data_IF_219789049600
#
_entry.id   IF_219789049600
#
_cell.length_a   1.000
_cell.length_b   1.000
_cell.length_c   1.000
_cell.angle_alpha   90.00
_cell.angle_beta   90.00
_cell.angle_gamma   90.00
#
_symmetry.space_group_name_H-M   'P 1'
#
loop_
_entity.id
_entity.type
_entity.pdbx_description
1 polymer ?
#
# COMPACT_ATOMS: atom_id res chain seq x y z
N UNK A 1 -50.57 4.36 -26.37
CA UNK A 1 -49.98 4.32 -26.20
C UNK A 1 -48.63 3.75 -25.74
N UNK A 2 -48.20 3.53 -25.33
CA UNK A 2 -46.33 3.49 -24.86
C UNK A 2 -46.59 3.51 -23.55
N UNK A 3 -47.46 4.13 -22.94
CA UNK A 3 -46.39 4.47 -21.65
C UNK A 3 -46.25 3.81 -20.53
N UNK A 4 -47.09 2.69 -20.61
CA UNK A 4 -46.60 1.22 -19.74
C UNK A 4 -45.15 0.94 -20.15
N UNK A 5 -44.74 0.51 -21.39
CA UNK A 5 -43.45 0.20 -21.84
C UNK A 5 -42.25 1.29 -21.65
N UNK A 6 -42.98 2.55 -21.81
CA UNK A 6 -41.72 3.33 -21.49
C UNK A 6 -41.01 3.71 -20.16
N UNK A 7 -42.32 3.49 -18.68
CA UNK A 7 -42.05 3.03 -17.66
C UNK A 7 -41.38 2.05 -17.77
N UNK A 8 -41.50 1.19 -17.57
CA UNK A 8 -40.48 -0.23 -17.69
C UNK A 8 -39.20 -0.03 -17.88
N UNK A 9 -38.93 0.77 -19.15
CA UNK A 9 -37.76 1.06 -19.30
C UNK A 9 -36.74 1.91 -18.59
N UNK A 10 -38.02 3.17 -17.94
CA UNK A 10 -37.36 3.82 -17.04
C UNK A 10 -36.40 2.95 -15.79
N UNK A 11 -37.19 2.01 -14.96
CA UNK A 11 -36.64 1.39 -14.44
C UNK A 11 -35.85 0.48 -14.54
N UNK A 12 -35.38 -0.11 -15.60
CA UNK A 12 -34.52 -0.72 -15.84
C UNK A 12 -32.96 0.38 -15.75
N UNK A 13 -33.41 1.02 -16.55
CA UNK A 13 -32.22 2.17 -16.23
C UNK A 13 -31.82 2.73 -15.28
N UNK A 14 -32.41 2.67 -14.16
CA UNK A 14 -32.21 2.77 -12.83
C UNK A 14 -31.32 1.47 -12.23
N UNK A 15 -32.15 0.81 -12.32
CA UNK A 15 -31.50 -0.63 -12.19
C UNK A 15 -29.89 -0.61 -12.55
N UNK A 16 -29.75 -0.53 -13.75
CA UNK A 16 -28.11 -0.70 -14.15
C UNK A 16 -27.08 0.85 -13.56
N UNK A 17 -27.97 1.76 -13.17
CA UNK A 17 -26.87 2.86 -12.81
C UNK A 17 -26.75 2.00 -10.95
N UNK A 18 -27.63 1.35 -10.31
CA UNK A 18 -27.11 0.85 -9.08
C UNK A 18 -25.99 0.15 -9.19
N UNK A 19 -26.10 -1.25 -10.30
CA UNK A 19 -25.28 -1.61 -10.30
C UNK A 19 -23.57 -1.21 -10.53
N UNK A 20 -23.72 -0.04 -11.65
CA UNK A 20 -22.70 0.48 -11.67
C UNK A 20 -22.37 1.23 -10.34
N UNK A 21 -23.04 1.85 -9.96
CA UNK A 21 -22.65 2.51 -8.12
C UNK A 21 -21.90 1.12 -7.61
N UNK A 22 -22.42 0.11 -7.66
CA UNK A 22 -21.79 -0.89 -6.52
C UNK A 22 -20.29 -1.27 -7.36
N UNK A 23 -20.47 -1.35 -8.66
CA UNK A 23 -18.88 -1.58 -8.85
C UNK A 23 -17.99 -0.63 -8.83
N UNK A 24 -18.41 0.73 -8.78
CA UNK A 24 -17.31 1.70 -8.72
C UNK A 24 -18.39 2.12 -6.83
N UNK A 25 -18.34 0.93 -5.95
CA UNK A 25 -18.22 1.75 -4.91
C UNK A 25 -17.28 1.79 -3.97
N UNK A 26 -17.20 2.78 -3.29
CA UNK A 26 -16.68 3.22 -2.48
C UNK A 26 -15.28 2.12 -2.41
N UNK A 27 -14.37 2.75 -2.48
CA UNK A 27 -12.71 1.98 -2.59
C UNK A 27 -11.78 2.81 -1.50
N UNK A 28 -11.48 2.14 -0.08
CA UNK A 28 -10.46 3.20 0.39
C UNK A 28 -9.05 2.73 0.18
N UNK A 29 -7.96 4.15 0.41
CA UNK A 29 -6.83 3.59 -0.02
C UNK A 29 -5.97 4.26 1.37
N UNK A 30 -5.28 3.66 2.57
CA UNK A 30 -4.71 4.24 3.16
C UNK A 30 -3.28 4.75 2.87
N UNK A 31 -3.00 5.68 3.01
CA UNK A 31 -1.44 6.29 2.43
C UNK A 31 -0.48 6.80 3.39
N UNK A 32 0.67 5.94 3.88
CA UNK A 32 1.70 6.44 4.92
C UNK A 32 2.66 6.46 4.34
N UNK A 33 3.24 8.00 4.14
CA UNK A 33 4.45 8.89 3.52
C UNK A 33 5.55 9.34 4.73
N UNK A 34 6.90 8.84 4.32
CA UNK A 34 7.88 9.30 4.81
C UNK A 34 8.05 8.63 6.09
N UNK A 35 7.80 7.51 6.20
CA UNK A 35 8.46 6.47 7.49
C UNK A 35 9.76 6.08 7.18
N UNK A 36 10.24 7.20 8.25
CA UNK A 36 12.05 7.47 8.45
C UNK A 36 12.65 6.09 9.25
N UNK A 37 13.19 5.47 8.80
CA UNK A 37 14.40 3.92 9.63
C UNK A 37 15.61 4.39 9.15
N UNK A 38 16.22 4.24 10.15
CA UNK A 38 17.45 3.91 9.99
C UNK A 38 17.67 2.45 9.99
N UNK A 39 18.37 1.60 8.82
CA UNK A 39 18.68 0.12 8.58
C UNK A 39 19.52 -0.15 7.96
N UNK A 40 20.02 -1.43 7.68
CA UNK A 40 21.30 -1.75 7.00
C UNK A 40 21.14 -2.54 6.00
N UNK A 41 20.37 -2.11 4.91
CA UNK A 41 20.74 -2.76 3.60
C UNK A 41 21.50 -2.26 2.82
N UNK A 42 21.72 -2.85 1.52
CA UNK A 42 22.87 -2.18 0.81
C UNK A 42 23.60 -3.36 0.03
N UNK A 43 24.28 -3.36 -1.18
CA UNK A 43 24.82 -3.76 -1.91
C UNK A 43 26.42 -4.44 -1.66
N UNK A 44 26.84 -3.47 -1.06
CA UNK A 44 28.02 -3.65 -0.41
C UNK A 44 28.14 -4.30 1.06
N UNK A 45 29.03 -4.74 1.54
CA UNK A 45 29.28 -5.06 3.05
C UNK A 45 29.19 -3.75 3.66
N UNK A 46 30.10 -3.07 3.28
CA UNK A 46 29.92 -1.87 4.16
C UNK A 46 29.01 -1.07 4.50
N UNK A 47 27.84 -1.05 3.35
CA UNK A 47 26.70 -0.31 3.79
C UNK A 47 25.73 -1.09 4.97
N UNK A 48 25.96 -2.48 4.58
CA UNK A 48 25.14 -3.02 5.69
C UNK A 48 25.69 -2.54 6.90
N UNK A 49 26.84 -2.94 6.93
CA UNK A 49 27.79 -2.46 8.10
C UNK A 49 27.17 -1.18 9.08
N UNK A 50 27.50 0.02 8.62
CA UNK A 50 27.19 1.15 8.45
C UNK A 50 26.06 1.43 8.60
N UNK A 51 25.08 1.35 7.57
CA UNK A 51 23.58 1.69 7.76
C UNK A 51 23.44 2.42 7.21
N UNK A 52 22.26 2.96 6.78
CA UNK A 52 21.70 4.40 6.49
C UNK A 52 20.29 4.60 6.69
N UNK A 53 20.08 5.86 6.41
CA UNK A 53 18.25 6.13 6.36
C UNK A 53 17.67 5.73 5.35
N UNK A 54 16.82 5.14 5.34
CA UNK A 54 15.25 4.45 4.64
C UNK A 54 14.52 5.32 4.79
N UNK A 55 13.77 5.97 3.88
CA UNK A 55 12.46 6.16 3.69
C UNK A 55 11.37 5.54 2.96
N UNK A 56 10.39 4.92 3.42
CA UNK A 56 9.31 4.00 2.94
C UNK A 56 8.08 4.54 3.35
N UNK A 57 7.78 4.49 2.02
CA UNK A 57 6.14 4.92 1.85
C UNK A 57 5.35 3.76 1.62
N UNK A 58 4.11 3.85 1.76
CA UNK A 58 2.94 2.84 1.37
C UNK A 58 1.79 3.53 1.37
N UNK A 59 1.46 2.42 0.10
CA UNK A 59 -0.16 2.50 0.15
C UNK A 59 -1.00 1.42 -0.42
N UNK A 60 -1.75 0.92 0.74
CA UNK A 60 -2.96 0.17 1.69
C UNK A 60 -4.00 0.28 0.70
N UNK A 61 -3.97 -0.95 -0.45
CA UNK A 61 -5.43 -0.49 -0.94
C UNK A 61 -6.74 -1.47 0.18
N UNK A 62 -7.20 -0.64 0.94
CA UNK A 62 -8.45 -1.75 1.64
C UNK A 62 -9.61 -1.82 1.01
N UNK A 63 -9.91 -1.54 0.27
CA UNK A 63 -10.97 -1.76 -1.11
C UNK A 63 -12.64 -1.48 0.20
N UNK A 64 -13.53 -2.10 -0.31
CA UNK A 64 -14.61 -1.59 0.39
C UNK A 64 -14.56 -1.90 2.37
N UNK A 65 -14.67 -1.29 2.81
CA UNK A 65 -14.70 -1.65 4.32
C UNK A 65 -15.96 -0.66 5.03
N UNK A 66 -16.70 -1.34 5.88
CA UNK A 66 -17.75 -1.30 6.59
C UNK A 66 -17.01 -0.20 7.65
N UNK A 67 -15.75 0.59 7.93
CA UNK A 67 -15.39 1.55 8.95
C UNK A 67 -16.28 2.79 8.04
N UNK A 68 -16.01 2.99 6.73
CA UNK A 68 -17.08 4.52 6.45
C UNK A 68 -18.31 4.52 7.23
N UNK A 69 -19.13 3.63 7.76
CA UNK A 69 -20.34 3.91 8.27
C UNK A 69 -20.07 3.65 9.91
N UNK A 70 -19.30 2.39 10.27
CA UNK A 70 -19.24 2.22 11.90
C UNK A 70 -17.99 3.14 12.48
N UNK A 71 -17.61 3.48 11.46
CA UNK A 71 -16.46 4.16 12.62
C UNK A 71 -15.38 3.86 13.70
N UNK A 72 -15.58 2.17 13.40
CA UNK A 72 -14.81 1.01 14.49
C UNK A 72 -13.58 0.71 13.50
N UNK A 73 -12.57 0.82 14.21
CA UNK A 73 -10.88 0.18 13.83
C UNK A 73 -11.35 -0.69 13.14
N UNK A 74 -12.05 -2.03 14.22
CA UNK A 74 -11.49 -2.96 14.30
C UNK A 74 -12.34 -3.50 12.57
N UNK A 75 -13.16 -3.03 11.82
CA UNK A 75 -13.85 -2.82 10.31
C UNK A 75 -12.95 -2.15 9.50
N UNK A 76 -11.42 -1.68 9.66
CA UNK A 76 -10.42 -1.14 9.20
C UNK A 76 -8.73 -1.91 9.45
N UNK A 77 -8.04 -1.17 8.72
CA UNK A 77 -6.81 -1.40 9.44
C UNK A 77 -5.94 -0.35 10.20
N UNK A 78 -5.46 -0.66 11.80
CA UNK A 78 -4.61 0.65 12.42
C UNK A 78 -3.09 0.78 11.39
N UNK A 79 -3.18 1.92 10.89
CA UNK A 79 -1.99 1.98 10.41
C UNK A 79 -0.99 2.31 11.29
N UNK A 80 -0.99 2.46 12.51
CA UNK A 80 0.19 2.38 13.52
C UNK A 80 0.67 0.76 13.61
N UNK A 81 -0.17 -0.03 13.61
CA UNK A 81 0.67 -1.10 13.60
C UNK A 81 1.70 -1.59 12.33
N UNK A 82 0.75 -0.83 11.34
CA UNK A 82 1.75 -1.50 9.97
C UNK A 82 3.11 -1.01 10.07
N UNK A 83 2.84 0.63 10.42
CA UNK A 83 4.16 1.26 10.55
C UNK A 83 5.02 0.41 11.69
N UNK A 84 4.66 0.35 12.73
CA UNK A 84 5.50 -0.93 13.68
C UNK A 84 6.26 -1.90 12.91
N UNK A 85 5.04 -2.73 12.35
CA UNK A 85 5.37 -4.11 11.60
C UNK A 85 6.38 -3.85 10.24
N UNK A 86 6.34 -2.39 9.76
CA UNK A 86 7.35 -2.52 8.31
C UNK A 86 8.63 -1.99 9.04
N UNK A 87 9.02 -1.45 10.14
CA UNK A 87 9.51 -0.78 10.69
C UNK A 87 10.84 -2.00 11.30
N UNK A 88 9.99 -2.77 11.75
CA UNK A 88 10.08 -4.34 12.62
C UNK A 88 11.17 -5.10 11.55
N UNK A 89 10.15 -5.55 10.05
CA UNK A 89 10.55 -6.07 9.15
C UNK A 89 11.93 -5.11 8.49
N UNK A 90 11.64 -3.83 8.36
CA UNK A 90 13.28 -3.16 7.81
C UNK A 90 14.19 -3.38 8.59
N UNK A 91 14.47 -3.40 10.16
CA UNK A 91 15.38 -3.51 10.60
C UNK A 91 15.70 -5.02 11.78
N UNK A 92 14.67 -5.95 11.21
CA UNK A 92 15.34 -7.63 11.62
C UNK A 92 16.44 -7.96 11.12
N UNK A 93 16.37 -7.34 9.57
CA UNK A 93 17.81 -8.46 8.56
C UNK A 93 18.32 -7.18 8.03
N UNK A 94 19.28 -7.36 7.26
CA UNK A 94 20.23 -6.73 6.17
C UNK A 94 19.92 -7.62 4.72
N UNK A 95 19.13 -6.77 4.26
CA UNK A 95 18.73 -7.38 2.37
C UNK A 95 20.26 -6.66 1.50
N UNK A 96 20.31 -7.28 0.76
CA UNK A 96 21.18 -6.61 -0.13
C UNK A 96 20.46 -5.69 -1.29
N UNK A 97 19.56 -5.71 -1.51
CA UNK A 97 18.67 -5.08 -2.33
C UNK A 97 17.47 -4.64 -1.90
N UNK A 98 16.79 -2.98 -1.81
CA UNK A 98 15.88 -2.79 -1.78
C UNK A 98 14.64 -3.35 -2.21
N UNK A 99 14.66 -3.98 -3.28
CA UNK A 99 13.54 -4.92 -3.98
C UNK A 99 12.94 -6.00 -3.31
N UNK A 100 14.18 -6.93 -2.76
CA UNK A 100 13.84 -7.56 -1.39
C UNK A 100 13.09 -7.26 -0.14
N UNK A 101 13.35 -6.18 0.11
CA UNK A 101 12.98 -5.60 1.22
C UNK A 101 11.59 -4.98 0.78
N UNK A 102 11.30 -4.48 -0.62
CA UNK A 102 9.91 -3.63 -0.47
C UNK A 102 8.70 -5.34 -0.80
N UNK A 103 9.60 -6.32 -1.60
CA UNK A 103 8.79 -7.66 -1.36
C UNK A 103 8.67 -7.99 -0.33
N UNK A 104 9.17 -8.16 0.84
CA UNK A 104 8.95 -9.19 1.78
C UNK A 104 7.88 -8.28 3.00
N UNK A 105 8.19 -6.82 2.91
CA UNK A 105 7.60 -5.84 3.43
C UNK A 105 5.84 -6.20 2.48
N UNK A 106 5.88 -5.92 1.76
CA UNK A 106 4.75 -6.24 0.50
C UNK A 106 3.98 -7.81 1.21
N UNK A 107 4.37 -8.64 0.69
CA UNK A 107 3.93 -10.19 1.41
C UNK A 107 3.61 -9.97 2.72
N UNK A 108 4.26 -9.28 3.47
CA UNK A 108 3.98 -9.41 4.98
C UNK A 108 2.65 -8.79 5.38
N UNK A 109 2.51 -7.98 4.65
CA UNK A 109 1.15 -6.83 4.86
C UNK A 109 0.02 -7.73 4.31
N UNK A 110 0.35 -8.34 2.80
CA UNK A 110 -0.55 -9.22 2.72
C UNK A 110 -1.43 -10.41 3.51
N UNK A 111 -0.16 -10.82 4.27
CA UNK A 111 -0.44 -11.87 4.36
C UNK A 111 -1.14 -11.81 6.02
N UNK A 112 -0.98 -10.82 6.60
CA UNK A 112 -1.28 -9.94 7.56
C UNK A 112 -2.81 -9.42 8.07
N UNK A 113 -2.61 -8.90 7.12
CA UNK A 113 -3.96 -7.63 6.85
C UNK A 113 -4.97 -8.63 5.40
N UNK A 114 -6.16 -7.84 5.59
CA UNK A 114 -7.04 -7.86 4.83
C UNK A 114 -6.95 -6.82 3.44
N UNK A 115 -6.57 -6.95 2.55
CA UNK A 115 -5.64 -5.93 1.25
C UNK A 115 -6.22 -6.59 0.28
N UNK A 116 -6.57 -5.39 -0.90
CA UNK A 116 -7.03 -6.11 -1.86
C UNK A 116 -5.51 -5.65 -2.44
N UNK A 117 -4.67 -4.99 -2.41
CA UNK A 117 -3.16 -4.80 -2.63
C UNK A 117 -2.75 -3.88 -1.86
N UNK A 118 -0.90 -4.29 -2.06
CA UNK A 118 -0.06 -3.17 -1.47
C UNK A 118 0.85 -2.07 -2.07
N UNK A 119 1.30 -1.31 -1.92
CA UNK A 119 2.55 -0.62 -2.62
C UNK A 119 3.48 -0.21 -1.75
N UNK A 120 4.51 -0.93 -2.08
CA UNK A 120 5.58 -0.28 -1.17
C UNK A 120 6.66 0.28 -2.51
N UNK A 121 7.18 1.66 -1.59
CA UNK A 121 8.29 2.45 -2.19
C UNK A 121 9.38 2.75 -1.37
N UNK A 122 10.47 2.47 -1.09
CA UNK A 122 12.00 2.09 -0.58
C UNK A 122 12.88 3.33 -1.14
N UNK A 123 13.50 4.54 -0.21
CA UNK A 123 13.90 5.55 -1.12
C UNK A 123 15.35 5.55 -0.22
N UNK A 124 16.35 5.68 -0.61
CA UNK A 124 17.87 6.35 -0.15
C UNK A 124 17.57 7.62 -0.37
N UNK A 125 17.69 8.21 0.64
CA UNK A 125 17.60 9.84 0.28
C UNK A 125 19.23 10.10 0.20
N UNK A 126 20.18 9.51 1.05
CA UNK A 126 21.70 9.80 0.31
C UNK A 126 22.18 8.72 0.10
N UNK A 127 21.96 7.99 -1.22
CA UNK A 127 23.05 7.52 -2.02
C UNK A 127 24.16 7.19 -2.02
N UNK A 128 24.72 6.33 -1.65
CA UNK A 128 26.10 5.71 -1.54
C UNK A 128 26.98 6.13 -3.02
N UNK A 129 26.66 6.91 -3.50
CA UNK A 129 27.68 7.08 -4.73
C UNK A 129 28.05 8.02 -5.12
N UNK A 130 29.00 7.96 -5.58
CA UNK A 130 30.13 9.42 -6.18
C UNK A 130 29.61 10.38 -7.31
N UNK A 131 28.27 10.34 -7.03
CA UNK A 131 27.99 11.49 -8.18
C UNK A 131 26.68 12.07 -7.27
N UNK A 132 25.73 13.30 -8.31
CA UNK A 132 25.20 13.94 -7.42
C UNK A 132 23.45 13.21 -7.76
N UNK A 133 23.21 12.83 -6.99
CA UNK A 133 21.94 12.16 -6.86
C UNK A 133 20.69 11.82 -5.85
N UNK A 134 19.64 12.90 -6.33
CA UNK A 134 19.02 13.58 -5.01
C UNK A 134 18.80 12.29 -4.52
N UNK A 135 17.99 11.45 -4.97
CA UNK A 135 17.41 9.53 -4.39
C UNK A 135 17.75 8.89 -5.23
N UNK A 136 17.74 7.45 -4.59
CA UNK A 136 17.32 5.96 -5.23
C UNK A 136 16.38 5.59 -4.29
N UNK A 137 15.50 4.77 -5.31
CA UNK A 137 14.01 4.30 -4.89
C UNK A 137 13.82 2.95 -5.80
N UNK A 138 13.34 2.26 -5.08
CA UNK A 138 12.53 1.36 -5.85
C UNK A 138 11.39 1.28 -5.30
N UNK A 139 10.22 0.46 -6.36
CA UNK A 139 8.79 0.73 -5.61
C UNK A 139 8.46 -0.89 -5.92
N UNK A 140 7.26 -1.46 -5.74
CA UNK A 140 6.89 -3.09 -5.88
C UNK A 140 4.87 -2.83 -5.12
N UNK A 141 4.43 -3.32 -6.42
CA UNK A 141 2.87 -3.45 -6.17
C UNK A 141 2.26 -4.85 -6.57
N UNK A 142 1.60 -5.15 -5.22
CA UNK A 142 1.93 -6.71 -5.13
C UNK A 142 -0.52 -6.87 -4.88
N UNK A 143 -0.89 -7.64 -5.63
CA UNK A 143 -2.34 -7.48 -5.37
C UNK A 143 -2.46 -8.47 -4.62
N UNK A 144 -3.55 -8.89 -4.07
CA UNK A 144 -4.51 -10.00 -3.32
C UNK A 144 -4.24 -10.95 -3.66
N UNK A 145 -4.19 -11.95 -3.79
CA UNK A 145 -4.29 -13.54 -4.75
C UNK A 145 -5.44 -14.04 -4.02
#
# INVERSE_FOLDING_TARGET
MDEGGDDADELDDDADLDEDREETAESVTIEITGLSLYTNHGVSEAEREVGQRLVIDLRLDIGDTDATVTDSIEDTVDYAEVCQLVALIAQQRSNKTLERLCSTIADRLLADYDLEGVWVKAAKPEPPIALSVDEVSVEVWREAQ
#
